data_IF_853506154970
#
_entry.id   IF_853506154970
#
_cell.length_a   1.000
_cell.length_b   1.000
_cell.length_c   1.000
_cell.angle_alpha   90.00
_cell.angle_beta   90.00
_cell.angle_gamma   90.00
#
_symmetry.space_group_name_H-M   'P 1'
#
loop_
_entity.id
_entity.type
_entity.pdbx_description
1 polymer ?
#
# COMPACT_ATOMS: atom_id res chain seq x y z
N UNK A 1 -22.24 7.72 -9.66
CA UNK A 1 -20.94 8.23 -8.59
C UNK A 1 -20.25 8.41 -9.77
N UNK A 2 -19.46 9.19 -9.71
CA UNK A 2 -17.80 8.99 -11.22
C UNK A 2 -16.86 8.78 -10.08
N UNK A 3 -16.76 7.61 -10.33
CA UNK A 3 -15.20 6.61 -9.32
C UNK A 3 -14.05 7.45 -10.30
N UNK A 4 -14.27 8.15 -10.95
CA UNK A 4 -13.10 8.84 -11.66
C UNK A 4 -12.52 10.29 -11.25
N UNK A 5 -12.41 10.72 -9.65
CA UNK A 5 -11.72 11.80 -9.63
C UNK A 5 -10.46 11.75 -8.89
N UNK A 6 -9.80 10.75 -10.24
CA UNK A 6 -8.55 11.24 -10.22
C UNK A 6 -8.05 11.54 -11.71
N UNK A 7 -8.88 12.85 -12.38
CA UNK A 7 -8.54 13.45 -13.09
C UNK A 7 -8.65 14.91 -13.01
N UNK A 8 -7.65 15.92 -14.04
CA UNK A 8 -7.32 16.87 -13.62
C UNK A 8 -8.16 17.91 -13.54
N UNK A 9 -8.16 18.23 -12.65
CA UNK A 9 -8.87 19.80 -11.70
C UNK A 9 -8.20 20.18 -10.76
N UNK A 10 -8.51 21.58 -10.62
CA UNK A 10 -7.75 22.59 -9.71
C UNK A 10 -7.19 21.73 -8.62
N UNK A 11 -6.09 21.70 -7.82
CA UNK A 11 -5.51 21.11 -6.34
C UNK A 11 -6.72 21.13 -5.45
N UNK A 12 -7.34 19.98 -5.05
CA UNK A 12 -8.58 19.90 -4.03
C UNK A 12 -7.79 19.83 -3.02
N UNK A 13 -7.25 20.91 -2.14
CA UNK A 13 -6.98 20.99 -0.88
C UNK A 13 -7.38 20.63 0.44
N UNK A 14 -9.23 20.22 0.09
CA UNK A 14 -9.64 19.93 1.66
C UNK A 14 -9.04 17.81 1.19
N UNK A 15 -9.06 17.66 -0.07
CA UNK A 15 -8.97 16.05 -0.11
C UNK A 15 -7.56 16.36 0.38
N UNK A 16 -6.31 16.56 0.16
CA UNK A 16 -5.01 16.28 0.18
C UNK A 16 -5.16 15.94 1.67
N UNK A 17 -5.49 17.42 2.72
CA UNK A 17 -5.46 17.50 4.12
C UNK A 17 -5.95 16.06 4.64
N UNK A 18 -7.33 15.65 3.71
CA UNK A 18 -7.51 13.90 4.14
C UNK A 18 -6.92 13.02 3.78
N UNK A 19 -6.20 12.93 2.79
CA UNK A 19 -5.66 11.73 2.25
C UNK A 19 -4.53 11.38 2.99
N UNK A 20 -3.75 12.49 3.06
CA UNK A 20 -2.46 12.38 3.43
C UNK A 20 -2.14 12.01 4.75
N UNK A 21 -3.07 12.08 5.75
CA UNK A 21 -3.45 11.14 7.32
C UNK A 21 -3.46 10.04 7.16
N UNK A 22 -4.50 9.70 6.31
CA UNK A 22 -4.82 8.10 5.31
C UNK A 22 -3.84 7.52 5.16
N UNK A 23 -2.97 8.00 4.48
CA UNK A 23 -1.76 7.45 3.35
C UNK A 23 -0.55 7.10 4.55
N UNK A 24 -0.36 7.69 5.55
CA UNK A 24 0.38 7.77 6.75
C UNK A 24 -0.04 6.56 7.63
N UNK A 25 -1.10 6.47 7.87
CA UNK A 25 -1.21 5.52 8.87
C UNK A 25 -1.49 3.77 8.20
N UNK A 26 -1.85 3.86 7.01
CA UNK A 26 -2.00 2.72 6.23
C UNK A 26 -0.48 2.58 5.89
N UNK A 27 0.46 3.32 5.37
CA UNK A 27 1.44 2.93 5.24
C UNK A 27 2.16 2.68 6.71
N UNK A 28 2.26 3.15 7.69
CA UNK A 28 2.45 2.62 9.10
C UNK A 28 2.15 1.04 9.34
N UNK A 29 1.24 0.92 9.27
CA UNK A 29 0.10 0.10 9.37
C UNK A 29 0.94 -1.27 8.86
N UNK A 30 1.51 -0.94 7.83
CA UNK A 30 1.82 -1.86 6.46
C UNK A 30 3.20 -2.18 6.64
N UNK A 31 3.94 -1.14 6.70
CA UNK A 31 5.63 -1.46 7.37
C UNK A 31 5.70 -2.17 8.87
N UNK A 32 4.66 -1.97 9.53
CA UNK A 32 4.76 -2.25 11.18
C UNK A 32 4.40 -3.95 10.81
N UNK A 33 3.62 -4.10 9.97
CA UNK A 33 3.55 -5.26 10.01
C UNK A 33 4.62 -6.50 9.63
N UNK A 34 5.61 -6.11 8.19
CA UNK A 34 6.71 -6.55 7.67
C UNK A 34 7.58 -6.63 9.30
N UNK A 35 7.24 -5.66 10.14
CA UNK A 35 8.92 -5.54 11.15
C UNK A 35 8.43 -6.70 12.36
N UNK A 36 7.02 -6.76 12.66
CA UNK A 36 5.90 -7.95 13.72
C UNK A 36 6.49 -9.34 13.21
N UNK A 37 5.98 -9.36 11.25
CA UNK A 37 5.98 -10.56 11.15
C UNK A 37 7.70 -11.06 11.13
N UNK A 38 8.53 -10.47 10.53
CA UNK A 38 10.22 -10.36 10.84
C UNK A 38 10.48 -10.79 12.39
N UNK A 39 9.81 -10.00 13.09
CA UNK A 39 10.00 -10.38 14.88
C UNK A 39 9.64 -11.67 14.63
N UNK A 40 8.78 -12.30 14.81
CA UNK A 40 8.10 -13.03 14.90
C UNK A 40 8.33 -14.71 14.19
N UNK A 41 9.41 -14.22 12.90
CA UNK A 41 10.08 -15.09 12.25
C UNK A 41 11.30 -15.55 13.06
N UNK A 42 11.96 -14.31 13.68
CA UNK A 42 13.41 -14.41 14.77
C UNK A 42 13.95 -13.17 14.08
N UNK A 43 13.79 -12.12 13.74
CA UNK A 43 14.57 -11.32 12.99
C UNK A 43 14.39 -10.05 14.31
N UNK A 44 14.96 -9.79 15.16
CA UNK A 44 15.23 -8.67 15.92
C UNK A 44 15.38 -7.29 15.59
N UNK A 45 15.75 -6.87 14.37
CA UNK A 45 16.44 -5.53 13.17
C UNK A 45 15.55 -4.98 13.77
N UNK A 46 14.60 -4.18 13.42
CA UNK A 46 13.21 -3.50 13.69
C UNK A 46 12.89 -3.34 14.98
N UNK A 47 13.11 -4.35 15.97
CA UNK A 47 12.78 -4.22 17.41
C UNK A 47 14.02 -3.55 17.88
N UNK A 48 15.28 -3.88 17.52
CA UNK A 48 16.10 -2.95 18.27
C UNK A 48 16.38 -1.38 17.64
N UNK A 49 16.07 -1.74 16.48
CA UNK A 49 16.47 0.18 15.92
C UNK A 49 14.56 0.58 16.62
N UNK A 50 13.71 0.22 17.48
CA UNK A 50 12.79 1.46 17.79
C UNK A 50 11.79 1.00 16.56
N UNK A 51 11.39 0.37 15.87
CA UNK A 51 10.53 0.70 15.05
C UNK A 51 8.94 -0.37 14.81
N UNK A 52 9.16 -0.80 15.59
CA UNK A 52 7.98 -1.52 16.13
C UNK A 52 7.12 -1.15 16.88
N UNK A 53 6.34 -0.18 15.81
CA UNK A 53 5.50 0.93 16.81
C UNK A 53 4.44 1.37 15.98
N UNK A 54 3.46 1.62 16.28
CA UNK A 54 1.87 2.42 15.39
C UNK A 54 2.28 3.74 15.09
N UNK A 55 3.51 4.59 16.34
CA UNK A 55 3.67 6.00 15.53
C UNK A 55 4.35 7.01 14.24
N UNK A 56 3.68 7.22 13.36
CA UNK A 56 3.95 7.08 12.10
C UNK A 56 4.78 7.57 12.33
N UNK A 57 5.56 8.63 12.87
CA UNK A 57 6.28 9.59 12.56
C UNK A 57 7.98 8.79 12.47
N UNK A 58 7.89 7.50 12.86
CA UNK A 58 8.69 6.55 12.83
C UNK A 58 8.84 5.52 11.39
N UNK A 59 7.57 6.17 10.72
CA UNK A 59 8.17 5.38 9.47
C UNK A 59 7.66 6.11 8.43
N UNK A 60 7.98 7.52 8.81
CA UNK A 60 7.84 8.73 7.39
C UNK A 60 9.66 8.99 6.96
N UNK A 61 9.79 8.73 6.17
CA UNK A 61 11.17 9.22 5.07
C UNK A 61 10.64 10.87 4.54
N UNK A 62 11.32 11.74 4.85
CA UNK A 62 11.27 13.20 5.08
C UNK A 62 10.95 13.56 3.59
N UNK A 63 11.57 12.90 2.83
CA UNK A 63 12.01 13.22 0.96
C UNK A 63 10.46 12.53 0.64
N UNK A 64 10.66 11.35 0.94
CA UNK A 64 9.51 10.20 0.10
C UNK A 64 7.83 11.09 0.92
N UNK A 65 7.89 11.78 2.35
CA UNK A 65 6.70 12.57 2.44
C UNK A 65 6.45 14.00 1.57
N UNK A 66 7.70 14.85 1.33
CA UNK A 66 7.92 15.43 0.66
C UNK A 66 7.22 15.54 -0.76
N UNK A 67 7.48 14.41 -1.39
CA UNK A 67 6.78 14.02 -2.52
C UNK A 67 5.51 13.90 -2.98
N UNK A 68 4.67 13.24 -1.69
CA UNK A 68 3.23 13.62 -1.59
C UNK A 68 2.74 14.68 -1.91
N UNK A 69 2.95 16.12 -1.54
CA UNK A 69 3.06 17.23 -1.91
C UNK A 69 3.79 18.08 -3.31
N UNK A 70 4.49 17.49 -3.56
CA UNK A 70 5.25 18.15 -5.03
C UNK A 70 4.57 17.23 -6.10
N UNK A 71 4.28 16.10 -5.98
CA UNK A 71 3.87 15.07 -7.06
C UNK A 71 2.29 15.27 -7.34
N UNK A 72 1.51 16.25 -6.14
CA UNK A 72 0.25 16.15 -6.19
C UNK A 72 0.08 17.81 -6.46
N UNK A 73 1.30 19.25 -6.52
CA UNK A 73 0.76 20.25 -6.88
C UNK A 73 1.16 20.41 -8.53
N UNK A 74 2.27 19.25 -9.07
CA UNK A 74 2.83 19.69 -10.24
C UNK A 74 1.88 18.35 -11.28
N UNK A 75 1.41 17.53 -10.84
CA UNK A 75 0.64 16.47 -11.74
C UNK A 75 -0.44 16.28 -11.01
N UNK A 76 -1.16 16.68 -9.62
CA UNK A 76 -2.56 15.99 -9.62
C UNK A 76 -2.56 14.60 -8.75
N UNK A 77 -1.70 13.95 -8.54
CA UNK A 77 -1.54 12.69 -8.07
C UNK A 77 -0.59 12.42 -6.96
N UNK A 78 -0.99 11.99 -6.08
CA UNK A 78 -0.06 11.55 -4.53
C UNK A 78 0.71 10.49 -4.70
N UNK A 79 1.86 10.81 -5.47
CA UNK A 79 3.44 9.89 -5.55
C UNK A 79 4.27 10.44 -4.46
N UNK A 80 4.54 9.16 -3.36
CA UNK A 80 5.30 9.08 -2.53
C UNK A 80 5.55 7.72 -1.76
N UNK A 81 7.14 7.91 -0.69
CA UNK A 81 7.45 6.48 -0.04
C UNK A 81 7.66 6.91 1.17
N UNK A 82 7.07 5.39 2.35
CA UNK A 82 7.54 5.62 3.52
C UNK A 82 8.98 4.95 3.34
N UNK A 83 9.55 5.53 4.96
CA UNK A 83 10.98 4.84 5.20
C UNK A 83 10.98 3.07 5.74
N UNK A 84 11.02 2.58 4.48
CA UNK A 84 11.34 1.28 4.52
C UNK A 84 11.48 0.52 6.23
N UNK A 85 11.16 -0.72 6.56
CA UNK A 85 11.53 -1.08 7.64
C UNK A 85 12.66 -1.93 7.72
N UNK A 86 13.61 -2.02 8.44
CA UNK A 86 14.64 -2.91 8.28
C UNK A 86 14.54 -4.01 8.76
N UNK A 87 14.58 -5.13 7.96
CA UNK A 87 14.90 -6.91 7.86
C UNK A 87 16.02 -7.20 7.42
N UNK A 88 16.32 -8.28 8.28
CA UNK A 88 17.75 -9.13 8.30
C UNK A 88 17.60 -10.52 7.54
N UNK A 89 17.37 -10.68 6.49
CA UNK A 89 17.51 -12.17 6.23
C UNK A 89 18.09 -13.16 6.61
N UNK A 90 19.50 -12.82 7.13
CA UNK A 90 20.37 -13.60 7.85
C UNK A 90 19.58 -14.82 9.32
N UNK A 91 18.17 -14.07 9.98
CA UNK A 91 17.86 -14.84 11.33
C UNK A 91 16.75 -15.92 10.79
N UNK A 92 16.46 -15.85 9.65
CA UNK A 92 15.51 -16.69 8.83
C UNK A 92 15.82 -18.04 8.75
N UNK A 93 15.42 -19.43 9.09
CA UNK A 93 15.86 -20.58 9.04
C UNK A 93 16.08 -20.65 7.05
N UNK A 94 15.18 -20.18 5.89
CA UNK A 94 15.25 -20.17 4.73
C UNK A 94 15.02 -18.82 4.75
N UNK A 95 16.27 -17.91 3.69
CA UNK A 95 16.11 -16.53 3.78
C UNK A 95 14.86 -16.25 3.06
N UNK A 96 14.90 -17.02 1.63
CA UNK A 96 13.81 -16.70 0.54
C UNK A 96 12.57 -17.05 1.13
N UNK A 97 11.59 -18.15 1.63
CA UNK A 97 10.56 -18.39 2.43
C UNK A 97 10.65 -16.99 3.54
N UNK A 98 11.61 -16.96 4.42
CA UNK A 98 11.29 -15.72 5.39
C UNK A 98 10.88 -14.72 4.66
N UNK A 99 11.89 -13.69 3.57
CA UNK A 99 11.72 -12.80 2.95
C UNK A 99 10.56 -12.60 2.27
N UNK A 100 9.70 -14.27 1.45
CA UNK A 100 8.48 -13.90 0.98
C UNK A 100 7.06 -13.77 1.99
N UNK A 101 7.54 -14.36 3.07
CA UNK A 101 6.53 -14.47 3.93
C UNK A 101 6.46 -13.00 4.79
N UNK A 102 7.56 -12.17 5.07
CA UNK A 102 7.59 -10.82 5.29
C UNK A 102 7.36 -9.75 4.32
N UNK A 103 7.34 -10.00 2.94
CA UNK A 103 6.78 -9.42 1.93
C UNK A 103 5.20 -9.64 1.87
N UNK A 104 5.08 -10.59 2.07
CA UNK A 104 3.53 -10.62 2.23
C UNK A 104 2.89 -9.79 3.45
N UNK A 105 3.33 -9.82 4.14
CA UNK A 105 3.04 -9.02 5.46
C UNK A 105 2.09 -7.59 5.41
N UNK A 106 2.82 -6.50 4.75
CA UNK A 106 2.18 -5.16 4.24
C UNK A 106 0.99 -5.24 3.61
N UNK A 107 1.19 -5.88 2.38
CA UNK A 107 0.24 -5.98 1.62
C UNK A 107 -1.17 -6.78 1.93
N UNK A 108 -1.28 -7.96 2.50
CA UNK A 108 -2.03 -8.82 3.55
C UNK A 108 -2.80 -7.71 4.48
N UNK A 109 -2.02 -6.78 5.21
CA UNK A 109 -2.60 -5.88 6.01
C UNK A 109 -3.25 -4.30 5.70
N UNK A 110 -3.34 -4.77 4.39
CA UNK A 110 -4.00 -3.07 3.11
C UNK A 110 -5.15 -4.35 3.37
N UNK A 111 -5.22 -5.46 2.83
CA UNK A 111 -6.52 -5.75 1.87
C UNK A 111 -7.07 -6.05 3.44
N UNK A 112 -6.75 -6.67 4.55
CA UNK A 112 -7.57 -6.84 6.02
C UNK A 112 -8.02 -5.50 6.14
N UNK A 113 -7.48 -4.31 6.42
CA UNK A 113 -7.76 -2.75 6.71
C UNK A 113 -9.23 -2.55 5.89
N UNK A 114 -8.86 -2.65 4.30
CA UNK A 114 -9.63 -2.47 3.27
C UNK A 114 -10.82 -3.30 3.70
N UNK A 115 -10.68 -4.63 3.75
CA UNK A 115 -12.50 -5.01 4.25
C UNK A 115 -12.72 -4.47 5.63
N UNK A 116 -12.34 -4.45 6.04
CA UNK A 116 -13.11 -3.96 7.82
C UNK A 116 -13.41 -2.67 7.17
N UNK A 117 -13.04 -1.68 6.64
CA UNK A 117 -13.41 -0.07 6.41
C UNK A 117 -14.32 -0.74 5.32
N UNK A 118 -14.89 -1.44 4.37
CA UNK A 118 -15.98 -1.55 3.43
C UNK A 118 -17.10 -2.25 4.43
N UNK A 119 -16.61 -3.02 5.47
CA UNK A 119 -17.41 -3.66 6.60
C UNK A 119 -18.21 -2.84 7.13
N UNK A 120 -17.52 -1.57 8.02
CA UNK A 120 -18.03 -0.54 8.15
C UNK A 120 -19.00 0.59 7.66
N UNK A 121 -18.39 0.69 6.71
CA UNK A 121 -19.26 1.37 5.78
C UNK A 121 -20.61 1.19 5.62
N UNK A 122 -21.39 -0.13 5.97
CA UNK A 122 -22.01 -0.61 6.32
C UNK A 122 -23.31 0.02 6.79
N UNK A 123 -22.73 1.03 7.57
CA UNK A 123 -22.71 1.14 8.66
C UNK A 123 -23.06 2.85 8.87
N UNK A 124 -22.80 3.64 7.88
CA UNK A 124 -22.29 4.99 8.21
C UNK A 124 -22.92 5.01 6.79
N UNK A 125 -24.83 5.85 6.70
CA UNK A 125 -25.38 6.63 5.84
C UNK A 125 -24.37 7.90 5.25
N UNK A 126 -24.81 7.94 3.74
CA UNK A 126 -23.43 9.00 2.92
C UNK A 126 -24.45 10.16 2.96
N UNK A 127 -26.23 10.03 3.41
CA UNK A 127 -27.03 11.29 3.51
C UNK A 127 -26.75 12.00 4.34
N UNK A 128 -26.56 10.97 5.99
CA UNK A 128 -26.41 12.13 7.58
C UNK A 128 -24.73 11.94 8.03
N UNK A 129 -24.23 11.28 7.36
CA UNK A 129 -22.74 11.14 7.63
C UNK A 129 -21.79 11.39 6.44
N UNK A 130 -22.09 12.29 5.61
CA UNK A 130 -21.20 12.31 4.24
C UNK A 130 -19.85 12.31 4.62
N UNK A 131 -19.33 13.06 5.60
CA UNK A 131 -18.03 13.63 5.89
C UNK A 131 -17.23 12.14 5.98
N UNK A 132 -18.04 11.47 7.15
CA UNK A 132 -17.70 10.16 7.42
C UNK A 132 -17.28 9.34 6.39
N UNK A 133 -18.53 8.70 6.07
CA UNK A 133 -18.45 8.35 4.80
C UNK A 133 -17.28 8.37 3.91
N UNK A 134 -17.12 9.94 3.43
CA UNK A 134 -16.05 9.71 2.33
C UNK A 134 -14.44 9.81 3.11
N UNK A 135 -14.44 10.19 4.48
CA UNK A 135 -13.11 9.64 4.49
C UNK A 135 -12.91 7.94 4.75
N UNK A 136 -14.03 7.34 5.45
CA UNK A 136 -13.43 5.79 5.43
C UNK A 136 -13.78 5.54 4.19
N UNK A 137 -14.20 5.89 2.63
CA UNK A 137 -14.07 5.40 1.54
C UNK A 137 -12.68 5.49 1.14
N UNK A 138 -12.46 6.54 1.25
CA UNK A 138 -10.88 7.37 0.91
C UNK A 138 -9.88 6.52 1.37
N UNK A 139 -9.70 6.41 2.76
CA UNK A 139 -9.09 4.97 3.56
C UNK A 139 -9.13 3.41 2.98
N UNK A 140 -10.02 3.14 2.59
CA UNK A 140 -10.61 1.74 1.78
C UNK A 140 -9.54 2.13 0.53
N UNK A 141 -10.17 2.68 -0.14
CA UNK A 141 -9.55 2.86 -1.66
C UNK A 141 -7.99 2.51 -1.74
N UNK A 142 -7.62 3.85 -0.72
CA UNK A 142 -5.86 3.48 -0.46
C UNK A 142 -5.39 2.57 0.12
N UNK A 143 -5.90 2.03 0.87
CA UNK A 143 -5.69 0.68 1.37
C UNK A 143 -5.62 -0.23 0.14
N UNK A 144 -6.83 0.40 -0.92
CA UNK A 144 -6.48 -1.40 -2.03
C UNK A 144 -5.61 -0.71 -2.95
N UNK A 145 -4.94 0.16 -2.90
CA UNK A 145 -4.03 0.54 -3.76
C UNK A 145 -2.62 0.54 -3.61
N UNK A 146 -2.86 0.57 -1.98
CA UNK A 146 -1.14 -0.08 -1.53
C UNK A 146 -0.71 -1.86 -1.50
N UNK A 147 -2.03 -1.96 -1.29
CA UNK A 147 -1.97 -3.54 -1.07
C UNK A 147 -2.15 -4.14 -2.61
N UNK A 148 -2.26 -3.61 -3.73
CA UNK A 148 -1.85 -4.21 -5.14
C UNK A 148 -1.01 -3.55 -5.47
N UNK A 149 -0.72 -2.55 -5.42
CA UNK A 149 0.86 -1.78 -5.90
C UNK A 149 1.80 -2.47 -5.52
N UNK A 150 1.96 -2.62 -4.13
CA UNK A 150 3.05 -3.64 -3.14
C UNK A 150 3.09 -5.41 -3.80
N UNK A 151 1.95 -5.60 -4.55
CA UNK A 151 2.16 -7.02 -4.72
C UNK A 151 2.87 -7.09 -6.55
N UNK A 152 2.75 -6.24 -6.80
CA UNK A 152 3.74 -6.23 -8.14
C UNK A 152 4.97 -7.02 -8.06
N UNK A 153 4.96 -7.86 -9.08
CA UNK A 153 6.53 -8.54 -8.86
C UNK A 153 7.57 -8.25 -9.65
N UNK A 154 7.95 -6.46 -9.24
CA UNK A 154 9.09 -6.20 -9.14
C UNK A 154 9.42 -4.98 -8.43
N UNK A 155 10.98 -5.29 -8.03
CA UNK A 155 11.67 -4.82 -7.17
C UNK A 155 11.21 -3.60 -7.44
N UNK A 156 11.97 -2.65 -6.04
CA UNK A 156 12.04 -2.99 -4.87
C UNK A 156 10.80 -3.62 -4.19
N UNK A 157 9.21 -3.34 -5.06
CA UNK A 157 8.43 -3.97 -4.17
C UNK A 157 7.88 -5.12 -3.52
N UNK A 158 7.31 -5.45 -2.60
CA UNK A 158 6.89 -6.28 -1.60
C UNK A 158 6.49 -7.80 -2.57
N UNK A 159 5.91 -7.54 -3.25
CA UNK A 159 5.54 -8.92 -4.19
C UNK A 159 6.54 -9.44 -5.05
N UNK A 160 7.60 -8.42 -5.18
CA UNK A 160 9.14 -9.01 -5.89
C UNK A 160 9.58 -9.70 -4.78
N UNK A 161 9.81 -9.70 -3.07
CA UNK A 161 10.22 -10.91 -2.32
C UNK A 161 9.07 -11.87 -2.53
N UNK A 162 7.58 -12.02 -2.79
CA UNK A 162 6.66 -13.11 -2.66
C UNK A 162 7.05 -14.23 -3.77
N UNK A 163 7.55 -12.95 -5.10
CA UNK A 163 7.94 -13.93 -6.01
C UNK A 163 8.96 -14.40 -5.85
N UNK A 164 10.12 -14.09 -5.59
CA UNK A 164 12.04 -14.54 -5.48
C UNK A 164 11.57 -16.08 -4.50
N UNK A 165 10.62 -16.31 -4.25
CA UNK A 165 10.18 -17.84 -3.06
C UNK A 165 10.02 -18.79 -4.21
N UNK A 166 9.72 -18.73 -5.50
CA UNK A 166 9.68 -19.83 -6.51
C UNK A 166 10.36 -19.63 -7.27
N UNK A 167 11.81 -18.78 -7.19
CA UNK A 167 12.53 -18.98 -7.70
C UNK A 167 14.00 -19.93 -7.36
N UNK A 168 14.72 -20.13 -8.38
CA UNK A 168 16.00 -20.85 -7.63
C UNK A 168 16.75 -20.27 -7.28
N UNK A 169 17.42 -20.91 -6.43
CA UNK A 169 18.44 -19.71 -5.67
C UNK A 169 19.22 -18.93 -6.88
N UNK A 170 20.06 -19.50 -7.77
CA UNK A 170 20.79 -19.03 -8.51
C UNK A 170 20.35 -17.71 -9.43
N UNK A 171 19.19 -17.70 -9.81
CA UNK A 171 17.75 -16.63 -10.55
C UNK A 171 17.63 -15.67 -9.46
N UNK A 172 17.12 -16.33 -8.00
CA UNK A 172 17.24 -15.23 -6.77
C UNK A 172 18.50 -14.60 -6.98
N UNK A 173 19.25 -14.57 -6.27
CA UNK A 173 20.48 -13.71 -6.36
C UNK A 173 20.39 -12.71 -7.60
N UNK A 174 20.53 -13.10 -8.78
CA UNK A 174 20.15 -11.93 -10.10
C UNK A 174 19.08 -11.05 -9.50
N UNK A 175 17.63 -11.56 -9.53
CA UNK A 175 16.62 -11.08 -8.83
C UNK A 175 16.95 -9.86 -7.91
N UNK A 176 17.45 -10.25 -7.09
CA UNK A 176 17.90 -9.35 -5.82
C UNK A 176 18.87 -7.95 -6.27
N UNK A 177 19.61 -8.45 -6.91
CA UNK A 177 20.44 -7.31 -7.80
C UNK A 177 20.14 -6.57 -8.39
N UNK A 178 18.93 -6.57 -8.89
CA UNK A 178 17.80 -5.38 -9.77
C UNK A 178 17.37 -4.63 -9.13
N UNK A 179 16.72 -5.31 -7.56
CA UNK A 179 16.63 -4.02 -6.66
C UNK A 179 17.21 -2.52 -6.38
N UNK A 180 18.53 -2.10 -7.01
CA UNK A 180 19.06 -1.03 -7.12
C UNK A 180 18.25 -0.42 -8.70
N UNK A 181 17.81 -1.36 -9.55
CA UNK A 181 17.20 -0.16 -10.35
C UNK A 181 15.59 -0.01 -10.25
N UNK A 182 15.59 -0.51 -8.75
CA UNK A 182 14.02 -0.40 -8.54
C UNK A 182 13.11 0.46 -8.55
N UNK A 183 13.59 1.79 -8.49
CA UNK A 183 12.97 3.15 -8.92
C UNK A 183 12.44 3.52 -10.01
N UNK A 184 13.41 3.06 -11.23
CA UNK A 184 12.95 3.37 -12.52
C UNK A 184 12.57 2.77 -12.71
N UNK A 185 12.37 1.05 -12.71
CA UNK A 185 11.35 0.02 -12.89
C UNK A 185 9.91 0.75 -12.77
N UNK A 186 9.70 0.87 -11.41
CA UNK A 186 8.44 1.18 -10.81
C UNK A 186 7.83 2.41 -11.64
N UNK A 187 8.55 3.52 -11.88
CA UNK A 187 8.39 4.99 -12.40
C UNK A 187 7.86 4.14 -13.64
N UNK A 188 8.98 3.61 -14.39
CA UNK A 188 8.51 3.07 -16.35
C UNK A 188 7.27 2.05 -15.92
N UNK A 189 7.12 1.91 -14.92
CA UNK A 189 5.96 0.36 -14.93
C UNK A 189 4.28 1.43 -14.75
N UNK A 190 4.67 2.67 -14.03
CA UNK A 190 3.64 3.21 -13.95
C UNK A 190 2.93 4.19 -15.22
N UNK A 191 4.19 4.47 -15.70
CA UNK A 191 3.59 4.86 -16.84
C UNK A 191 3.31 4.37 -18.22
N UNK A 192 4.02 3.19 -18.43
CA UNK A 192 3.66 2.11 -19.22
C UNK A 192 2.24 1.54 -18.94
N UNK A 193 1.72 1.19 -17.94
CA UNK A 193 0.59 0.22 -17.68
C UNK A 193 -0.50 1.24 -16.81
N UNK A 194 -0.13 2.51 -16.75
CA UNK A 194 -1.63 3.26 -16.16
C UNK A 194 -2.84 2.91 -15.94
N UNK A 195 -3.10 2.11 -17.46
CA UNK A 195 -4.21 2.34 -17.48
C UNK A 195 -5.02 0.78 -17.07
N UNK A 196 -4.18 -0.20 -17.40
CA UNK A 196 -4.47 -1.75 -17.14
C UNK A 196 -4.34 -1.67 -15.35
N UNK A 197 -3.24 -0.80 -14.81
CA UNK A 197 -3.26 -0.76 -13.14
C UNK A 197 -4.59 -0.08 -12.41
N UNK A 198 -5.16 0.47 -13.47
CA UNK A 198 -6.13 1.68 -12.76
C UNK A 198 -7.41 0.57 -12.89
N UNK A 199 -7.90 -0.41 -14.06
CA UNK A 199 -8.33 -0.93 -14.59
C UNK A 199 -8.86 -1.94 -13.23
N UNK A 200 -7.69 -2.60 -12.62
CA UNK A 200 -7.30 -3.62 -12.31
C UNK A 200 -8.02 -3.19 -10.10
N UNK A 201 -7.36 -1.74 -9.86
CA UNK A 201 -7.97 -1.46 -8.94
C UNK A 201 -9.45 -1.25 -9.16
N UNK A 202 -10.03 -0.81 -10.04
CA UNK A 202 -11.74 -0.67 -10.00
C UNK A 202 -12.23 -1.66 -10.31
N UNK A 203 -11.87 -3.02 -10.79
CA UNK A 203 -12.16 -4.12 -10.53
C UNK A 203 -12.20 -5.16 -9.25
N UNK A 204 -11.25 -4.37 -8.48
CA UNK A 204 -10.91 -5.02 -7.45
C UNK A 204 -11.96 -4.80 -6.10
N UNK A 205 -11.86 -3.09 -6.65
CA UNK A 205 -12.63 -2.59 -5.74
C UNK A 205 -14.47 -2.56 -5.77
N UNK A 206 -14.81 -2.45 -7.02
CA UNK A 206 -16.17 -2.87 -7.29
C UNK A 206 -16.17 -4.21 -6.84
N UNK A 207 -15.67 -5.23 -6.88
CA UNK A 207 -15.97 -6.51 -6.90
C UNK A 207 -16.30 -6.67 -4.87
N UNK A 208 -15.55 -5.77 -4.08
CA UNK A 208 -15.49 -5.73 -3.14
C UNK A 208 -16.20 -5.22 -2.42
N UNK A 209 -17.14 -3.85 -3.42
CA UNK A 209 -18.39 -3.79 -2.97
C UNK A 209 -19.07 -4.14 -2.81
N UNK A 210 -19.69 -5.33 -4.32
CA UNK A 210 -20.47 -6.05 -4.66
C UNK A 210 -20.72 -6.68 -3.44
N UNK A 211 -19.48 -7.32 -2.88
CA UNK A 211 -19.85 -8.69 -2.15
C UNK A 211 -20.13 -8.26 -0.82
N UNK A 212 -19.61 -6.76 -0.12
CA UNK A 212 -19.61 -6.46 1.27
C UNK A 212 -20.28 -5.30 1.32
N UNK A 213 -20.71 -4.48 0.42
CA UNK A 213 -21.36 -3.04 0.40
C UNK A 213 -22.43 -2.92 0.43
N UNK A 214 -23.32 -4.13 0.83
CA UNK A 214 -24.59 -4.45 0.77
C UNK A 214 -26.07 -3.79 1.42
N UNK A 215 -25.81 -2.64 1.98
CA UNK A 215 -26.32 -1.71 2.91
C UNK A 215 -26.76 -0.41 1.28
N UNK A 216 -25.50 -0.06 0.39
CA UNK A 216 -26.10 0.63 -0.49
C UNK A 216 -26.40 -0.54 -1.52
N UNK A 217 -27.94 -0.09 -2.36
CA UNK A 217 -28.13 -0.49 -3.44
C UNK A 217 -27.44 0.08 -4.73
N UNK A 218 -26.46 -0.78 -5.19
CA UNK A 218 -25.55 0.03 -6.14
C UNK A 218 -26.71 0.26 -7.73
N UNK A 219 -27.74 0.89 -7.49
CA UNK A 219 -29.04 0.91 -8.54
C UNK A 219 -27.95 0.83 -10.11
N UNK A 220 -28.02 -0.13 -10.18
CA UNK A 220 -27.49 -0.61 -11.82
C UNK A 220 -28.16 0.91 -12.79
#
# INVERSE_FOLDING_TARGET
>A
MNLLMLGFGDVDWVNLIILIPILVVSLSAHELMHGVIAYRLGDPTAKRAGRLTLNPLKHLDPIGTAMFFITYIVGGRVFGWAKPIPVSPYYFKNRQRGMAIVGAAGPITNFVLAIILILVLNWIHPGSDGRLFHVLLLAFEVNIVLGLFNLIPIPPLDGSRVFGAFLPRNAYEKWVAVDRYGFLLVIALIILFENQFFRLISWVMLSLADVFLTNYTIIS
#
